data_IF_822996433065
#
_entry.id   IF_822996433065
#
_cell.length_a   1.000
_cell.length_b   1.000
_cell.length_c   1.000
_cell.angle_alpha   90.00
_cell.angle_beta   90.00
_cell.angle_gamma   90.00
#
_symmetry.space_group_name_H-M   'P 1'
#
loop_
_entity.id
_entity.type
_entity.pdbx_description
1 polymer ?
#
# COMPACT_ATOMS: atom_id res chain seq x y z
N UNK A 1 -11.88 48.63 42.18
CA UNK A 1 -11.67 49.54 41.35
C UNK A 1 -11.68 48.79 39.90
N UNK A 2 -10.04 48.05 40.14
CA UNK A 2 -9.28 47.49 38.81
C UNK A 2 -10.69 46.19 38.12
N UNK A 3 -11.31 45.67 38.65
CA UNK A 3 -11.96 44.42 38.75
C UNK A 3 -13.42 45.00 37.71
N UNK A 4 -13.85 46.13 37.80
CA UNK A 4 -15.14 47.00 37.17
C UNK A 4 -14.57 47.47 35.74
N UNK A 5 -13.41 47.91 35.17
CA UNK A 5 -12.90 48.07 33.68
C UNK A 5 -12.90 47.33 32.68
N UNK A 6 -12.88 45.60 33.68
CA UNK A 6 -12.38 44.56 32.52
C UNK A 6 -13.73 44.15 31.81
N UNK A 7 -14.91 44.68 32.08
CA UNK A 7 -16.12 44.32 32.15
C UNK A 7 -17.06 45.06 30.98
N UNK A 8 -16.53 46.12 30.64
CA UNK A 8 -17.57 46.73 29.78
C UNK A 8 -19.04 47.35 29.84
N UNK A 9 -19.26 46.75 30.98
CA UNK A 9 -20.80 47.07 31.25
C UNK A 9 -21.34 45.76 30.87
N UNK A 10 -20.77 44.70 30.54
CA UNK A 10 -21.57 43.76 30.49
C UNK A 10 -21.92 42.60 31.48
N UNK A 11 -23.25 41.94 31.66
CA UNK A 11 -23.59 41.31 33.18
C UNK A 11 -22.77 40.04 33.11
N UNK A 12 -22.06 39.48 34.01
CA UNK A 12 -20.78 38.51 34.73
C UNK A 12 -20.95 37.37 34.30
N UNK A 13 -22.41 36.99 33.64
CA UNK A 13 -22.61 35.74 32.91
C UNK A 13 -22.20 35.97 31.80
N UNK A 14 -22.48 36.49 30.92
CA UNK A 14 -21.95 37.15 29.26
C UNK A 14 -20.51 37.31 29.07
N UNK A 15 -19.79 37.64 30.26
CA UNK A 15 -17.87 37.51 30.11
C UNK A 15 -17.82 36.36 30.49
N UNK A 16 -17.95 35.46 31.50
CA UNK A 16 -17.76 34.05 31.61
C UNK A 16 -18.34 33.20 30.49
N UNK A 17 -19.34 33.41 29.71
CA UNK A 17 -19.51 32.96 28.73
C UNK A 17 -18.43 32.90 27.58
N UNK A 18 -18.26 34.22 27.40
CA UNK A 18 -16.80 34.60 26.35
C UNK A 18 -16.36 34.24 26.33
N UNK A 19 -15.71 34.06 27.29
CA UNK A 19 -14.31 33.51 28.06
C UNK A 19 -13.98 31.80 27.95
N UNK A 20 -15.18 31.38 28.43
CA UNK A 20 -15.54 30.06 27.93
C UNK A 20 -15.30 29.54 26.75
N UNK A 21 -16.04 30.67 25.52
CA UNK A 21 -15.97 30.30 24.22
C UNK A 21 -14.46 30.29 23.27
N UNK A 22 -13.92 31.18 24.10
CA UNK A 22 -12.39 31.91 23.78
C UNK A 22 -11.48 30.59 24.14
N UNK A 23 -11.76 30.08 25.34
CA UNK A 23 -10.87 28.86 26.09
C UNK A 23 -10.83 27.66 24.96
N UNK A 24 -12.37 27.46 24.91
CA UNK A 24 -12.80 26.31 23.97
C UNK A 24 -11.92 26.25 22.25
N UNK A 25 -12.01 27.75 21.54
CA UNK A 25 -11.13 28.04 20.79
C UNK A 25 -10.14 27.65 20.33
N UNK A 26 -9.16 28.32 21.60
CA UNK A 26 -7.69 27.82 22.08
C UNK A 26 -7.64 26.52 22.07
N UNK A 27 -8.62 25.83 23.01
CA UNK A 27 -8.17 24.51 23.10
C UNK A 27 -8.33 23.58 21.96
N UNK A 28 -8.84 24.11 21.19
CA UNK A 28 -9.40 23.21 19.76
C UNK A 28 -8.37 23.80 18.68
N UNK A 29 -7.45 24.85 18.40
CA UNK A 29 -6.27 25.30 18.04
C UNK A 29 -5.24 24.46 18.64
N UNK A 30 -5.10 24.23 19.65
CA UNK A 30 -3.97 23.90 20.09
C UNK A 30 -3.77 21.94 19.83
N UNK A 31 -5.01 21.83 19.72
CA UNK A 31 -5.72 20.45 19.53
C UNK A 31 -4.78 20.34 17.96
N UNK A 32 -5.49 20.91 16.71
CA UNK A 32 -5.55 21.06 16.07
C UNK A 32 -4.00 21.11 15.42
N UNK A 33 -3.29 21.99 16.01
CA UNK A 33 -1.65 22.23 16.00
C UNK A 33 -0.87 21.16 15.84
N UNK A 34 -1.41 20.53 17.42
CA UNK A 34 -0.49 19.02 18.23
C UNK A 34 -0.74 18.42 16.58
N UNK A 35 -1.83 18.05 15.82
CA UNK A 35 -1.94 17.07 15.39
C UNK A 35 -1.64 16.87 14.19
N UNK A 36 -1.00 18.44 13.60
CA UNK A 36 -0.50 18.81 12.31
C UNK A 36 1.13 18.59 12.64
N UNK A 37 1.74 18.57 13.49
CA UNK A 37 2.97 18.20 14.16
C UNK A 37 3.27 16.51 14.48
N UNK A 38 2.49 16.36 14.80
CA UNK A 38 2.21 14.32 14.74
C UNK A 38 2.56 14.16 13.56
N UNK A 39 1.76 14.44 12.34
CA UNK A 39 1.59 14.15 10.82
C UNK A 39 2.87 14.38 9.90
N UNK A 40 3.94 15.54 10.64
CA UNK A 40 4.91 15.85 10.05
C UNK A 40 6.03 14.70 10.50
N UNK A 41 5.97 14.01 9.02
CA UNK A 41 7.22 13.08 9.44
C UNK A 41 8.53 14.06 9.15
N UNK A 42 9.47 13.39 9.80
CA UNK A 42 10.97 14.02 9.62
C UNK A 42 11.58 12.89 8.73
N UNK A 43 12.39 13.70 8.08
CA UNK A 43 13.48 12.60 6.93
C UNK A 43 14.02 11.78 8.05
N UNK A 44 14.20 12.06 9.44
CA UNK A 44 15.09 11.37 10.74
C UNK A 44 14.08 10.30 10.93
N UNK A 45 12.53 10.14 10.51
CA UNK A 45 11.77 9.10 10.86
C UNK A 45 11.65 8.15 9.79
N UNK A 46 11.30 9.15 8.53
CA UNK A 46 11.98 8.19 7.66
C UNK A 46 13.23 6.88 7.63
N UNK A 47 14.50 7.69 7.88
CA UNK A 47 15.59 6.88 7.91
C UNK A 47 15.02 5.87 9.15
N UNK A 48 15.02 6.19 10.27
CA UNK A 48 14.65 5.53 11.23
C UNK A 48 13.69 4.34 10.79
N UNK A 49 12.45 4.48 10.06
CA UNK A 49 11.55 3.32 9.66
C UNK A 49 12.30 2.74 8.73
N UNK A 50 13.48 3.31 7.91
CA UNK A 50 14.20 2.35 6.52
C UNK A 50 15.26 1.88 7.13
N UNK A 51 16.09 2.30 8.22
CA UNK A 51 17.52 1.67 8.90
C UNK A 51 17.10 1.30 10.34
N UNK A 52 16.30 1.29 10.98
CA UNK A 52 16.36 1.07 12.41
C UNK A 52 15.45 0.25 12.35
N UNK A 53 15.66 -1.41 11.48
CA UNK A 53 15.04 -2.04 11.85
C UNK A 53 15.39 -3.19 13.41
N UNK A 54 14.75 -3.39 14.05
CA UNK A 54 14.50 -4.30 15.05
C UNK A 54 14.54 -3.14 16.33
N UNK A 55 13.47 -2.91 17.02
CA UNK A 55 13.55 -2.70 18.41
C UNK A 55 11.97 -2.10 19.17
N UNK A 56 11.34 -1.42 18.73
CA UNK A 56 9.77 -1.39 19.41
C UNK A 56 8.87 -1.61 19.10
N UNK A 57 7.74 -2.21 19.49
CA UNK A 57 6.17 -2.43 19.12
C UNK A 57 5.68 -1.10 19.32
N UNK A 58 4.92 0.02 18.26
CA UNK A 58 3.87 0.89 18.61
C UNK A 58 3.07 -0.07 17.75
N UNK A 59 2.34 -0.05 18.30
CA UNK A 59 1.22 -1.03 17.83
C UNK A 59 0.37 0.15 17.06
N UNK A 60 -0.42 0.18 15.95
CA UNK A 60 -1.46 1.16 14.88
C UNK A 60 -0.27 2.29 14.25
N UNK A 61 -0.06 1.34 13.18
CA UNK A 61 -0.85 2.06 11.95
C UNK A 61 -0.74 1.58 10.65
N UNK A 62 -1.78 1.37 9.94
CA UNK A 62 -1.56 0.21 8.90
C UNK A 62 -0.61 1.26 7.80
N UNK A 63 0.41 0.68 7.79
CA UNK A 63 1.48 1.38 6.79
C UNK A 63 1.70 0.22 5.11
N UNK A 64 0.77 0.18 4.67
CA UNK A 64 1.02 -0.01 3.11
C UNK A 64 2.36 0.69 2.65
N UNK A 65 3.00 0.17 2.97
CA UNK A 65 4.90 -0.02 2.15
C UNK A 65 4.91 0.08 1.17
N UNK A 66 4.23 0.94 0.04
CA UNK A 66 4.58 0.88 -1.19
C UNK A 66 5.26 -0.25 -1.73
N UNK A 67 5.24 -1.52 -1.63
CA UNK A 67 5.08 -2.39 -2.38
C UNK A 67 4.19 -2.37 -3.37
N UNK A 68 4.08 -2.71 -4.81
CA UNK A 68 2.63 -3.04 -5.33
C UNK A 68 2.07 -4.47 -4.83
N UNK A 69 0.63 -4.16 -4.74
CA UNK A 69 0.37 -4.85 -3.19
C UNK A 69 0.37 -6.29 -4.05
N UNK A 70 1.08 -7.17 -3.41
CA UNK A 70 1.48 -8.42 -3.70
C UNK A 70 0.40 -9.06 -4.11
N UNK A 71 -0.56 -9.65 -4.97
CA UNK A 71 -1.92 -9.86 -5.65
C UNK A 71 -2.18 -10.48 -4.68
N UNK A 72 -3.31 -10.86 -3.76
CA UNK A 72 -3.50 -11.97 -2.77
C UNK A 72 -4.19 -13.02 -3.16
N UNK A 73 -3.10 -14.17 -4.15
CA UNK A 73 -4.20 -15.18 -4.77
C UNK A 73 -4.33 -16.28 -3.16
N UNK A 74 -4.50 -16.27 -2.26
CA UNK A 74 -4.56 -17.04 -1.53
C UNK A 74 -6.24 -17.27 -1.67
N UNK A 75 -6.12 -18.73 -1.72
CA UNK A 75 -7.39 -19.69 -1.43
C UNK A 75 -8.66 -18.84 -0.52
N UNK A 76 -8.23 -18.73 0.27
CA UNK A 76 -9.42 -17.72 1.24
C UNK A 76 -9.71 -16.23 0.64
N UNK A 77 -8.72 -15.51 0.33
CA UNK A 77 -8.89 -14.27 -0.10
C UNK A 77 -9.61 -14.49 -1.71
N UNK A 78 -9.47 -15.44 -2.89
CA UNK A 78 -9.93 -15.61 -4.36
C UNK A 78 -11.40 -16.14 -3.81
N UNK A 79 -11.56 -16.49 -2.51
CA UNK A 79 -13.43 -17.13 -2.43
C UNK A 79 -14.06 -15.84 -1.93
N UNK A 80 -13.33 -14.54 -1.11
CA UNK A 80 -13.86 -13.59 -0.56
C UNK A 80 -14.11 -12.27 -1.51
N UNK A 81 -13.29 -12.51 -2.99
CA UNK A 81 -13.02 -11.67 -3.86
C UNK A 81 -14.76 -11.31 -4.87
N UNK A 82 -14.55 -10.01 -5.01
CA UNK A 82 -15.72 -10.13 -6.41
C UNK A 82 -15.48 -10.78 -8.01
N UNK A 83 -16.42 -11.14 -8.61
CA UNK A 83 -16.08 -11.38 -10.00
C UNK A 83 -15.18 -10.19 -10.61
N UNK A 84 -15.57 -8.85 -10.52
CA UNK A 84 -14.71 -7.98 -11.21
C UNK A 84 -13.60 -8.04 -10.27
N UNK A 85 -13.14 -8.40 -8.84
CA UNK A 85 -11.88 -8.33 -8.66
C UNK A 85 -11.17 -9.64 -9.12
N UNK A 86 -11.26 -10.36 -9.16
CA UNK A 86 -10.77 -11.68 -9.73
C UNK A 86 -10.43 -11.04 -11.37
N UNK A 87 -11.02 -10.82 -12.27
CA UNK A 87 -11.25 -10.14 -13.54
C UNK A 87 -9.88 -8.98 -13.43
N UNK A 88 -10.44 -8.28 -12.71
CA UNK A 88 -8.88 -7.57 -12.19
C UNK A 88 -7.65 -7.81 -12.08
N UNK A 89 -7.32 -8.76 -11.04
CA UNK A 89 -6.44 -9.34 -10.63
C UNK A 89 -5.66 -10.40 -11.72
N UNK A 90 -6.85 -11.27 -12.71
CA UNK A 90 -6.45 -11.94 -13.73
C UNK A 90 -5.87 -11.41 -14.72
N UNK A 91 -6.10 -9.78 -15.13
CA UNK A 91 -5.82 -8.99 -15.96
C UNK A 91 -4.43 -8.34 -15.98
N UNK A 92 -4.05 -8.19 -14.31
CA UNK A 92 -2.78 -7.27 -13.77
C UNK A 92 -1.98 -8.65 -13.41
N UNK A 93 -2.30 -9.72 -13.27
CA UNK A 93 -1.31 -11.39 -13.42
C UNK A 93 -0.92 -11.53 -14.81
N UNK A 94 -1.84 -11.18 -16.20
CA UNK A 94 -1.24 -11.58 -17.66
C UNK A 94 -0.63 -10.34 -17.97
N UNK A 95 -0.94 -8.97 -17.91
CA UNK A 95 0.32 -7.81 -18.27
C UNK A 95 1.74 -7.64 -17.49
N UNK A 96 1.74 -8.35 -16.27
CA UNK A 96 2.78 -8.56 -15.54
C UNK A 96 3.98 -10.00 -16.20
N UNK A 97 2.94 -10.70 -16.25
CA UNK A 97 3.49 -12.21 -17.72
C UNK A 97 4.06 -11.30 -18.53
N UNK A 98 3.12 -10.46 -19.31
CA UNK A 98 3.47 -10.19 -20.56
C UNK A 98 4.68 -8.93 -20.57
N UNK A 99 4.84 -8.11 -19.61
CA UNK A 99 5.66 -7.16 -19.38
C UNK A 99 7.49 -7.97 -19.17
N UNK A 100 7.27 -9.34 -18.30
CA UNK A 100 8.43 -9.98 -17.84
C UNK A 100 8.80 -10.63 -19.19
N UNK A 101 8.21 -11.21 -19.77
CA UNK A 101 8.69 -12.02 -21.06
C UNK A 101 9.09 -11.17 -22.04
N UNK A 102 8.94 -10.06 -21.94
CA UNK A 102 9.45 -8.63 -23.07
C UNK A 102 10.65 -8.34 -22.01
N UNK A 103 10.99 -8.59 -21.22
CA UNK A 103 12.36 -8.63 -20.28
C UNK A 103 13.16 -9.30 -20.74
N UNK A 104 12.89 -10.82 -20.79
CA UNK A 104 13.28 -11.91 -21.33
C UNK A 104 13.73 -11.57 -22.43
N UNK A 105 12.71 -11.22 -23.29
CA UNK A 105 13.47 -11.41 -24.55
C UNK A 105 14.62 -10.08 -24.46
N UNK A 106 15.13 -8.93 -24.08
CA UNK A 106 15.67 -8.04 -24.27
C UNK A 106 16.70 -8.96 -23.43
N UNK A 107 16.63 -9.56 -22.31
CA UNK A 107 17.75 -10.22 -21.68
C UNK A 107 18.82 -11.11 -22.58
N UNK A 108 17.77 -11.79 -23.08
CA UNK A 108 18.16 -12.79 -24.51
C UNK A 108 19.22 -12.19 -25.39
N UNK A 109 18.06 -11.04 -26.47
CA UNK A 109 19.03 -10.53 -26.96
C UNK A 109 20.44 -9.99 -26.66
N UNK A 110 19.98 -9.34 -24.89
CA UNK A 110 21.68 -8.93 -24.59
C UNK A 110 22.77 -9.59 -24.72
N UNK A 111 22.34 -11.19 -24.40
CA UNK A 111 22.91 -11.94 -24.05
C UNK A 111 23.90 -12.36 -25.81
N UNK A 112 22.76 -12.90 -26.36
CA UNK A 112 23.67 -12.69 -27.72
C UNK A 112 24.96 -11.82 -27.82
N UNK A 113 24.60 -10.53 -27.84
CA UNK A 113 25.67 -9.45 -28.25
C UNK A 113 27.10 -9.81 -27.18
N UNK A 114 26.72 -10.28 -25.83
CA UNK A 114 27.86 -10.12 -24.93
C UNK A 114 28.08 -11.52 -25.17
N UNK A 115 28.51 -12.35 -26.18
CA UNK A 115 29.13 -13.70 -25.85
C UNK A 115 30.56 -13.95 -25.73
N UNK A 116 31.03 -12.91 -26.04
CA UNK A 116 32.31 -12.69 -26.00
C UNK A 116 33.50 -12.72 -24.48
N UNK A 117 32.26 -12.43 -23.61
CA UNK A 117 32.38 -12.01 -22.20
C UNK A 117 31.62 -13.09 -21.31
N UNK A 118 32.66 -13.65 -20.79
CA UNK A 118 32.17 -14.92 -19.45
C UNK A 118 31.52 -14.37 -18.61
N UNK A 119 32.14 -13.19 -17.90
CA UNK A 119 31.50 -13.04 -16.74
C UNK A 119 30.33 -11.90 -16.76
N UNK A 120 30.27 -11.49 -18.04
CA UNK A 120 28.98 -10.61 -18.47
C UNK A 120 27.71 -11.57 -18.44
N UNK A 121 28.20 -12.76 -19.53
CA UNK A 121 27.09 -13.72 -19.24
C UNK A 121 26.61 -14.68 -18.64
N UNK A 122 27.43 -14.75 -17.54
CA UNK A 122 27.08 -15.33 -16.11
C UNK A 122 25.66 -14.52 -15.36
N UNK A 123 26.31 -12.99 -15.28
CA UNK A 123 25.73 -12.19 -14.88
C UNK A 123 23.96 -12.53 -15.40
N UNK A 124 24.14 -12.11 -16.54
CA UNK A 124 23.04 -12.58 -17.49
C UNK A 124 22.68 -13.89 -17.66
N UNK A 125 22.21 -14.92 -17.34
CA UNK A 125 21.90 -15.99 -17.22
C UNK A 125 21.27 -16.63 -15.81
N UNK A 126 22.02 -15.56 -14.50
CA UNK A 126 21.90 -16.19 -13.29
C UNK A 126 20.09 -14.90 -13.36
N UNK A 127 20.42 -13.38 -14.05
CA UNK A 127 19.45 -12.67 -13.92
C UNK A 127 17.76 -13.40 -15.08
N UNK A 128 18.49 -13.94 -15.99
CA UNK A 128 17.51 -14.78 -17.02
C UNK A 128 16.72 -16.56 -16.38
N UNK A 129 17.35 -16.86 -15.80
CA UNK A 129 16.79 -18.01 -14.43
C UNK A 129 15.53 -17.39 -13.54
N UNK A 130 16.57 -16.23 -12.59
CA UNK A 130 15.36 -15.48 -12.03
C UNK A 130 14.17 -14.92 -12.65
N UNK A 131 14.14 -14.44 -13.63
CA UNK A 131 13.01 -13.87 -14.40
C UNK A 131 12.23 -14.86 -14.84
N UNK A 132 12.31 -16.08 -15.22
CA UNK A 132 12.14 -17.35 -16.06
C UNK A 132 11.17 -18.19 -14.72
N UNK A 133 11.79 -17.87 -13.19
CA UNK A 133 11.24 -18.24 -12.02
C UNK A 133 9.76 -17.79 -11.60
N UNK A 134 10.23 -16.06 -11.73
CA UNK A 134 9.13 -15.46 -11.56
C UNK A 134 7.82 -15.18 -12.14
N UNK A 135 8.14 -15.87 -13.85
CA UNK A 135 7.21 -15.86 -14.62
C UNK A 135 6.27 -17.24 -14.25
N UNK A 136 7.03 -18.43 -13.96
CA UNK A 136 6.17 -19.27 -13.27
C UNK A 136 5.34 -18.72 -12.26
N UNK A 137 6.02 -18.53 -11.40
CA UNK A 137 5.36 -18.01 -10.06
C UNK A 137 3.86 -16.97 -9.85
N UNK A 138 4.10 -16.49 -11.59
CA UNK A 138 2.97 -15.84 -12.03
C UNK A 138 1.57 -16.35 -12.58
N UNK A 139 2.39 -17.20 -13.21
CA UNK A 139 1.52 -18.62 -14.27
C UNK A 139 0.74 -19.35 -13.09
N UNK A 140 1.59 -19.76 -12.14
CA UNK A 140 0.88 -20.49 -10.96
C UNK A 140 -0.62 -19.49 -10.55
N UNK A 141 0.05 -18.17 -10.04
CA UNK A 141 -1.00 -17.82 -8.98
C UNK A 141 -2.25 -17.21 -10.46
N UNK A 142 -2.12 -17.01 -11.57
CA UNK A 142 -3.18 -16.84 -12.73
C UNK A 142 -3.89 -18.33 -13.04
N UNK A 143 -3.25 -19.24 -12.91
CA UNK A 143 -4.21 -20.33 -12.72
C UNK A 143 -4.88 -21.00 -11.40
N UNK A 144 -4.32 -20.48 -10.15
CA UNK A 144 -5.50 -20.01 -9.19
C UNK A 144 -6.87 -19.01 -9.20
N UNK A 145 -6.64 -18.11 -9.51
CA UNK A 145 -7.45 -17.14 -10.33
C UNK A 145 -8.61 -17.46 -11.19
N UNK A 146 -7.76 -18.12 -12.46
CA UNK A 146 -8.57 -18.81 -13.18
C UNK A 146 -9.95 -19.76 -12.79
N UNK A 147 -8.95 -21.24 -12.03
CA UNK A 147 -9.87 -22.39 -11.20
C UNK A 147 -10.40 -21.64 -10.61
N UNK A 148 -10.73 -20.75 -9.76
CA UNK A 148 -11.74 -20.09 -9.20
C UNK A 148 -12.80 -19.31 -10.28
N UNK A 149 -12.79 -18.82 -10.53
CA UNK A 149 -13.22 -17.69 -11.62
C UNK A 149 -14.16 -19.40 -12.36
N UNK A 150 -13.32 -20.49 -12.88
CA UNK A 150 -14.29 -21.69 -13.40
C UNK A 150 -15.34 -22.12 -12.28
N UNK A 151 -14.47 -22.42 -11.32
CA UNK A 151 -15.75 -23.18 -10.06
C UNK A 151 -17.07 -21.92 -9.78
N UNK A 152 -16.49 -20.85 -9.89
CA UNK A 152 -18.23 -19.81 -10.26
C UNK A 152 -18.92 -20.33 -11.24
N UNK A 153 -18.48 -20.03 -12.42
CA UNK A 153 -19.01 -19.99 -13.44
C UNK A 153 -19.84 -21.64 -13.41
N UNK A 154 -18.97 -22.62 -12.91
CA UNK A 154 -19.61 -23.87 -12.74
C UNK A 154 -20.98 -23.74 -11.64
N UNK A 155 -20.70 -23.23 -10.67
CA UNK A 155 -21.43 -23.26 -9.53
C UNK A 155 -22.75 -22.85 -9.95
N UNK A 156 -22.39 -21.73 -10.95
CA UNK A 156 -23.64 -20.82 -11.34
C UNK A 156 -24.27 -21.66 -12.11
N UNK A 157 -24.15 -22.83 -12.63
CA UNK A 157 -24.66 -23.56 -13.76
C UNK A 157 -25.67 -24.49 -13.28
N UNK A 158 -25.30 -24.90 -12.22
CA UNK A 158 -25.72 -25.94 -10.97
C UNK A 158 -26.53 -25.29 -9.68
N UNK A 159 -26.80 -23.77 -10.06
CA UNK A 159 -27.76 -23.06 -8.83
C UNK A 159 -28.82 -22.64 -9.43
N UNK A 160 -28.95 -22.83 -10.75
CA UNK A 160 -30.67 -22.52 -11.66
C UNK A 160 -31.68 -23.16 -11.10
N UNK A 161 -32.29 -23.36 -10.09
CA UNK A 161 -33.44 -23.84 -9.48
C UNK A 161 -34.05 -22.98 -8.41
#
# INVERSE_FOLDING_TARGET
MELREASNGEELLEVEKRLDRERKKEEAKSAQAAERLRKKTSVFDLINKKLGGKGQPLEDSDDESNSKPVLNVSKCALQKDSTKDLNMKNYQLSENIRQLQREVEKLETTKERQIGNKAALAIIDSKLQSKKIEIQRLQEAEGKVQGEQQSRKDKKKFCVF
#
